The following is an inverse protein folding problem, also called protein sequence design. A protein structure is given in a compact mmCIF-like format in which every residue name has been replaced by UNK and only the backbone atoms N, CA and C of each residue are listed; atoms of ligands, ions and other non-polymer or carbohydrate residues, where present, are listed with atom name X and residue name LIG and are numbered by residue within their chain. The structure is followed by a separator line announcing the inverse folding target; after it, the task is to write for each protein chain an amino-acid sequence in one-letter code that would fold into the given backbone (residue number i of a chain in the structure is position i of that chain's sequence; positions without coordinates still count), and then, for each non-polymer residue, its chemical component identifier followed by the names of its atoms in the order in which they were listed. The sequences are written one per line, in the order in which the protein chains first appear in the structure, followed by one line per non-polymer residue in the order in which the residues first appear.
data_IF_674140809025
#
_entry.id   IF_674140809025
#
_cell.length_a   1.000
_cell.length_b   1.000
_cell.length_c   1.000
_cell.angle_alpha   90.00
_cell.angle_beta   90.00
_cell.angle_gamma   90.00
#
_symmetry.space_group_name_H-M   'P 1'
#
loop_
_entity.id
_entity.type
_entity.pdbx_description
1 polymer ?
#
# COMPACT_ATOMS: atom_id res chain seq x y z
N UNK A 1 -13.15 -14.05 -44.79
CA UNK A 1 -12.90 -15.81 -44.84
C UNK A 1 -13.38 -15.73 -43.10
N UNK A 2 -14.02 -16.46 -42.66
CA UNK A 2 -14.75 -16.97 -41.82
C UNK A 2 -13.94 -17.99 -40.65
N UNK A 3 -13.42 -17.11 -39.52
CA UNK A 3 -13.55 -18.87 -38.13
C UNK A 3 -14.11 -18.06 -36.87
N UNK A 4 -15.42 -17.92 -37.02
CA UNK A 4 -16.23 -18.08 -35.72
C UNK A 4 -15.93 -19.14 -35.28
N UNK A 5 -15.66 -19.28 -34.05
CA UNK A 5 -15.81 -20.37 -33.10
C UNK A 5 -16.53 -19.60 -31.67
N UNK A 6 -18.02 -19.94 -31.66
CA UNK A 6 -18.59 -19.75 -30.45
C UNK A 6 -18.66 -20.72 -28.99
N UNK A 7 -18.07 -20.04 -27.76
CA UNK A 7 -19.13 -20.71 -27.00
C UNK A 7 -18.79 -22.30 -26.23
N UNK A 8 -18.13 -22.51 -25.38
CA UNK A 8 -18.43 -23.32 -24.13
C UNK A 8 -18.25 -22.81 -23.11
N UNK A 9 -19.26 -22.85 -22.45
CA UNK A 9 -19.10 -21.93 -20.96
C UNK A 9 -18.81 -23.25 -20.14
N UNK A 10 -17.57 -23.48 -19.88
CA UNK A 10 -17.05 -24.86 -19.42
C UNK A 10 -15.91 -24.25 -18.24
N UNK A 11 -16.35 -24.43 -16.98
CA UNK A 11 -15.82 -24.52 -15.68
C UNK A 11 -15.01 -22.96 -15.27
N UNK A 12 -16.30 -22.56 -14.61
CA UNK A 12 -15.14 -21.78 -13.74
C UNK A 12 -13.75 -22.03 -12.51
N UNK A 13 -13.08 -21.56 -13.59
CA UNK A 13 -11.88 -22.07 -12.39
C UNK A 13 -11.29 -20.72 -11.95
N UNK A 14 -11.55 -21.04 -10.84
CA UNK A 14 -11.37 -19.84 -10.02
C UNK A 14 -10.25 -20.01 -9.48
N UNK A 15 -9.06 -19.45 -10.66
CA UNK A 15 -7.77 -19.39 -10.27
C UNK A 15 -7.81 -18.02 -9.15
N UNK A 16 -7.64 -19.17 -7.66
CA UNK A 16 -6.39 -19.26 -6.97
C UNK A 16 -5.79 -17.56 -6.95
N UNK A 17 -6.65 -17.04 -5.74
CA UNK A 17 -6.14 -16.12 -4.81
C UNK A 17 -4.63 -15.83 -4.49
N UNK A 18 -3.68 -15.34 -5.40
CA UNK A 18 -2.63 -14.37 -4.88
C UNK A 18 -3.20 -12.96 -4.62
N UNK A 19 -3.96 -13.21 -4.05
CA UNK A 19 -3.87 -11.97 -3.03
C UNK A 19 -2.69 -11.70 -2.10
N UNK A 20 -1.49 -10.67 -2.83
CA UNK A 20 -0.52 -10.48 -2.63
C UNK A 20 -0.62 -9.51 -1.48
N UNK A 21 -0.27 -9.82 0.24
CA UNK A 21 -0.66 -8.97 0.86
C UNK A 21 -0.09 -7.47 0.54
N UNK A 22 -0.78 -7.05 -0.24
CA UNK A 22 -0.02 -5.52 -0.58
C UNK A 22 -0.12 -4.56 0.86
N UNK A 23 0.94 -4.66 1.49
CA UNK A 23 1.26 -4.11 2.37
C UNK A 23 0.50 -2.39 2.26
N UNK A 24 -0.31 -2.35 3.76
CA UNK A 24 -0.81 -0.43 3.47
C UNK A 24 -0.13 0.55 3.43
N UNK A 25 -0.08 1.91 3.19
CA UNK A 25 0.61 2.90 3.45
C UNK A 25 0.83 3.24 4.83
N UNK A 26 0.52 2.47 5.49
CA UNK A 26 1.04 2.48 6.99
C UNK A 26 1.98 1.68 7.30
N UNK A 27 2.53 -0.11 6.88
CA UNK A 27 3.23 -0.85 6.64
C UNK A 27 4.25 -0.23 5.82
N UNK A 28 4.14 -0.01 4.76
CA UNK A 28 5.42 1.01 3.79
C UNK A 28 5.71 2.00 4.55
N UNK A 29 5.12 3.11 5.14
CA UNK A 29 5.66 4.08 5.85
C UNK A 29 6.37 3.93 7.21
N UNK A 30 5.54 2.67 7.83
CA UNK A 30 6.84 1.89 9.24
C UNK A 30 7.98 1.60 8.32
N UNK A 31 7.83 1.30 7.59
CA UNK A 31 9.13 0.15 6.66
C UNK A 31 10.43 1.47 6.42
N UNK A 32 9.77 2.29 5.57
CA UNK A 32 10.78 3.42 5.70
C UNK A 32 11.10 4.68 6.45
N UNK A 33 10.24 4.68 7.55
CA UNK A 33 10.77 5.07 9.55
C UNK A 33 11.82 4.20 9.39
N UNK A 34 11.92 3.03 9.42
CA UNK A 34 12.66 2.36 10.02
C UNK A 34 14.09 1.72 9.52
N UNK A 35 14.08 2.16 8.39
CA UNK A 35 15.23 2.53 7.14
C UNK A 35 15.86 3.98 7.62
N UNK A 36 15.02 4.58 8.36
CA UNK A 36 15.58 6.52 8.13
C UNK A 36 15.20 6.96 7.07
N UNK A 37 14.52 6.63 6.29
CA UNK A 37 13.66 7.22 4.67
C UNK A 37 12.80 7.96 5.51
N UNK A 38 12.76 8.98 6.65
CA UNK A 38 11.91 9.63 6.80
C UNK A 38 10.83 10.83 5.77
N UNK A 39 11.81 10.87 4.94
CA UNK A 39 10.62 11.73 3.71
C UNK A 39 9.90 10.83 2.91
N UNK A 40 10.11 9.61 2.51
CA UNK A 40 9.15 8.77 1.95
C UNK A 40 8.09 7.93 3.18
N UNK A 41 8.37 7.78 4.18
CA UNK A 41 7.69 7.64 5.31
C UNK A 41 6.28 8.92 5.68
N UNK A 42 6.73 10.07 5.73
CA UNK A 42 5.93 11.11 5.70
C UNK A 42 4.84 11.16 4.89
N UNK A 43 5.65 10.33 3.18
CA UNK A 43 4.27 10.86 2.29
C UNK A 43 3.40 9.69 2.13
N UNK A 44 4.00 8.35 2.97
CA UNK A 44 2.76 6.98 3.48
C UNK A 44 1.68 7.23 4.32
N UNK A 45 2.41 8.32 5.53
CA UNK A 45 1.91 8.50 6.40
C UNK A 45 0.13 9.69 6.07
N UNK A 46 1.23 10.75 5.65
CA UNK A 46 0.36 11.78 4.88
C UNK A 46 -1.43 11.43 4.96
N UNK A 47 -1.80 10.90 3.49
CA UNK A 47 -2.80 10.18 3.65
C UNK A 47 -3.56 9.52 5.37
N UNK A 48 -3.06 8.42 5.70
CA UNK A 48 -3.87 8.57 6.70
C UNK A 48 -3.87 9.38 8.03
N UNK A 49 -2.93 10.40 8.82
CA UNK A 49 -3.15 11.36 9.02
C UNK A 49 -4.74 12.75 8.97
N UNK A 50 -4.58 12.64 7.30
CA UNK A 50 -5.66 13.52 6.46
C UNK A 50 -6.87 12.94 6.63
N UNK A 51 -7.09 11.55 7.01
CA UNK A 51 -8.01 10.49 6.83
C UNK A 51 -8.00 10.92 8.95
N UNK A 52 -7.49 11.44 9.21
CA UNK A 52 -7.68 11.43 10.68
C UNK A 52 -7.09 10.43 11.70
N UNK A 53 -6.21 9.73 10.97
CA UNK A 53 -5.66 8.46 12.17
C UNK A 53 -4.04 9.23 12.83
N UNK A 54 -4.83 9.16 14.44
CA UNK A 54 -3.82 9.73 15.38
C UNK A 54 -2.21 8.93 15.44
N UNK A 55 -2.35 7.64 14.85
CA UNK A 55 -0.65 7.37 14.82
C UNK A 55 -0.41 7.74 13.60
N UNK A 56 -0.73 7.92 12.56
CA UNK A 56 0.18 8.65 11.31
C UNK A 56 0.66 9.54 11.84
N UNK A 57 -0.45 10.48 12.49
CA UNK A 57 -0.06 11.92 12.80
C UNK A 57 1.12 12.04 13.77
N UNK A 58 1.01 11.38 14.59
CA UNK A 58 2.72 10.86 15.43
C UNK A 58 3.96 10.25 14.73
N UNK A 59 3.52 9.48 13.84
CA UNK A 59 4.78 9.44 12.92
C UNK A 59 5.49 10.27 12.18
N UNK A 60 4.32 11.01 11.65
CA UNK A 60 4.71 12.31 11.23
C UNK A 60 5.73 13.25 12.00
N UNK A 61 5.45 13.30 13.16
CA UNK A 61 6.34 14.57 14.04
C UNK A 61 7.18 13.66 14.03
N UNK A 62 7.61 12.32 14.40
CA UNK A 62 8.98 11.71 15.26
C UNK A 62 9.45 11.64 13.63
N UNK A 63 9.37 11.65 12.14
CA UNK A 63 9.83 11.44 11.43
C UNK A 63 10.50 12.87 11.09
N UNK A 64 9.68 14.06 11.23
CA UNK A 64 10.58 15.55 10.89
C UNK A 64 11.62 16.02 12.20
N UNK A 65 11.23 15.14 13.25
CA UNK A 65 11.84 15.74 14.35
C UNK A 65 13.21 14.93 14.11
N UNK A 66 13.65 13.46 13.89
CA UNK A 66 14.55 12.88 13.17
C UNK A 66 15.36 13.35 12.11
N UNK A 67 14.54 13.94 10.96
CA UNK A 67 15.02 13.92 9.56
C UNK A 67 15.68 15.70 9.63
N UNK A 68 15.14 16.21 10.97
CA UNK A 68 16.39 17.88 11.23
C UNK A 68 17.46 17.68 11.99
N UNK A 69 17.48 16.57 12.78
CA UNK A 69 18.85 16.61 13.86
C UNK A 69 19.77 15.35 12.89
#
# INVERSE_FOLDING_TARGET
MRKSALIGPVAAICLLGSAGAQAGPWEDGMVAYNRGDYVPAIRLFRPLAEAGNPKAQTQIGRCTARARA
#
